data_IF_813432424241
#
_entry.id   IF_813432424241
#
_cell.length_a   1.000
_cell.length_b   1.000
_cell.length_c   1.000
_cell.angle_alpha   90.00
_cell.angle_beta   90.00
_cell.angle_gamma   90.00
#
_symmetry.space_group_name_H-M   'P 1'
#
loop_
_entity.id
_entity.type
_entity.pdbx_description
1 polymer ?
#
# COMPACT_ATOMS: atom_id res chain seq x y z
N UNK A 1 12.87 -6.50 3.42
CA UNK A 1 12.27 -5.86 4.24
C UNK A 1 12.83 -3.87 4.91
N UNK A 2 11.84 -3.80 4.78
CA UNK A 2 11.84 -1.82 5.41
C UNK A 2 12.21 -0.84 4.54
N UNK A 3 12.17 -0.36 3.25
CA UNK A 3 11.90 0.79 2.69
C UNK A 3 10.92 0.99 2.50
N UNK A 4 10.28 2.10 3.07
CA UNK A 4 8.85 2.80 2.60
C UNK A 4 8.45 3.35 1.56
N UNK A 5 7.28 3.11 0.93
CA UNK A 5 7.53 3.82 -0.87
C UNK A 5 6.52 4.76 -0.44
N UNK A 6 6.70 5.86 -1.03
CA UNK A 6 6.34 7.31 -0.96
C UNK A 6 4.64 7.07 -1.42
N UNK A 7 4.03 7.96 -1.86
CA UNK A 7 2.79 8.62 -2.50
C UNK A 7 3.18 8.46 -4.11
N UNK A 8 3.97 9.40 -4.10
CA UNK A 8 4.65 10.16 -5.27
C UNK A 8 4.97 7.96 -6.14
N UNK A 9 5.78 7.66 -5.60
CA UNK A 9 6.55 6.65 -5.90
C UNK A 9 4.82 5.54 -6.54
N UNK A 10 4.42 5.32 -5.64
CA UNK A 10 3.01 4.56 -5.79
C UNK A 10 2.54 5.56 -6.84
N UNK A 11 2.13 6.35 -6.86
CA UNK A 11 0.80 7.50 -8.11
C UNK A 11 1.79 7.01 -9.78
N UNK A 12 2.87 7.11 -9.58
CA UNK A 12 3.54 6.94 -11.00
C UNK A 12 3.31 5.23 -11.58
N UNK A 13 3.14 4.52 -10.20
CA UNK A 13 3.32 3.37 -11.13
C UNK A 13 1.20 2.69 -11.04
N UNK A 14 0.50 3.64 -11.17
CA UNK A 14 -0.89 4.04 -11.82
C UNK A 14 -1.35 3.79 -12.94
N UNK A 15 -2.30 3.58 -14.47
CA UNK A 15 -1.89 4.16 -15.28
C UNK A 15 -2.98 5.17 -15.39
N UNK A 16 -3.67 5.62 -14.40
CA UNK A 16 -4.29 6.98 -14.28
C UNK A 16 -2.95 8.32 -14.51
N UNK A 17 -3.61 9.18 -15.37
CA UNK A 17 -3.20 10.47 -15.42
C UNK A 17 -3.58 11.53 -14.52
N UNK A 18 -4.44 11.30 -13.68
CA UNK A 18 -4.74 12.20 -12.19
C UNK A 18 -4.93 11.13 -11.16
N UNK A 19 -4.12 11.20 -10.47
CA UNK A 19 -3.92 10.05 -9.27
C UNK A 19 -4.09 11.14 -7.63
N UNK A 20 -4.44 10.68 -7.12
CA UNK A 20 -4.72 11.37 -5.55
C UNK A 20 -4.23 10.62 -4.49
N UNK A 21 -3.93 10.85 -3.28
CA UNK A 21 -3.66 10.09 -2.22
C UNK A 21 -4.84 9.48 -1.72
N UNK A 22 -5.84 9.79 -2.29
CA UNK A 22 -7.36 8.89 -1.82
C UNK A 22 -7.60 7.47 -2.24
N UNK A 23 -6.52 7.65 -4.10
CA UNK A 23 -6.63 7.26 -5.13
C UNK A 23 -6.04 5.56 -4.84
N UNK A 24 -4.23 6.05 -4.32
CA UNK A 24 -3.66 5.28 -3.38
C UNK A 24 -3.95 4.41 -2.52
N UNK A 25 -4.82 5.07 -1.76
CA UNK A 25 -5.21 4.38 -0.14
C UNK A 25 -6.61 3.46 -0.35
N UNK A 26 -6.99 3.65 -1.35
CA UNK A 26 -8.23 2.82 -2.03
C UNK A 26 -7.34 1.46 -2.72
N UNK A 27 -6.07 1.52 -3.54
CA UNK A 27 -5.51 0.63 -4.15
C UNK A 27 -5.00 -0.34 -2.97
N UNK A 28 -4.47 0.59 -1.62
CA UNK A 28 -3.77 -0.40 -0.78
C UNK A 28 -4.87 -1.00 0.00
N UNK A 29 -5.84 -0.34 0.16
CA UNK A 29 -6.97 -1.70 0.98
C UNK A 29 -7.91 -2.29 -0.07
N UNK A 30 -7.52 -2.43 -0.91
CA UNK A 30 -8.14 -3.41 -1.95
C UNK A 30 -7.02 -4.72 -2.59
N UNK A 31 -5.43 -4.13 -1.99
CA UNK A 31 -4.59 -5.17 -2.15
C UNK A 31 -4.69 -5.99 -0.87
N UNK A 32 -4.58 -5.14 0.18
CA UNK A 32 -4.98 -5.95 2.01
C UNK A 32 -6.08 -7.05 1.55
N UNK A 33 -6.99 -6.36 1.55
CA UNK A 33 -8.16 -7.27 0.98
C UNK A 33 -7.64 -8.70 0.19
N UNK A 34 -7.34 -8.64 -0.91
CA UNK A 34 -7.09 -9.85 -1.68
C UNK A 34 -5.95 -10.71 -0.70
N UNK A 35 -5.01 -10.40 0.00
CA UNK A 35 -4.08 -11.08 0.58
C UNK A 35 -4.58 -11.89 2.18
N UNK A 36 -5.71 -10.72 2.73
CA UNK A 36 -6.81 -11.31 3.86
C UNK A 36 -7.28 -12.45 3.24
N UNK A 37 -7.77 -12.92 2.31
CA UNK A 37 -8.79 -13.74 1.75
C UNK A 37 -7.77 -14.99 1.63
N UNK A 38 -6.41 -14.65 1.23
CA UNK A 38 -5.79 -16.17 1.27
C UNK A 38 -5.28 -16.21 2.75
N UNK A 39 -4.59 -15.47 3.39
CA UNK A 39 -3.95 -15.17 4.73
C UNK A 39 -4.70 -14.48 5.59
N UNK A 40 -5.67 -14.86 6.66
CA UNK A 40 -6.37 -14.38 7.53
C UNK A 40 -5.57 -13.05 8.53
N UNK A 41 -4.38 -13.90 8.61
CA UNK A 41 -3.81 -13.33 9.62
C UNK A 41 -2.30 -12.11 9.08
N UNK A 42 -2.68 -11.58 7.74
CA UNK A 42 -1.70 -10.71 6.59
C UNK A 42 -1.52 -9.44 7.32
N UNK A 43 -0.06 -9.12 7.92
CA UNK A 43 -0.42 -8.07 8.43
C UNK A 43 0.83 -7.25 7.87
N UNK A 44 1.45 -7.17 6.76
CA UNK A 44 2.92 -6.89 5.90
C UNK A 44 2.99 -5.27 5.15
N UNK A 45 1.47 -4.77 4.74
CA UNK A 45 1.75 -3.69 4.52
C UNK A 45 1.33 -2.70 5.55
N UNK A 46 2.21 -1.71 6.43
CA UNK A 46 1.70 -1.08 7.09
C UNK A 46 1.57 0.69 6.37
N UNK A 47 0.96 1.25 6.89
CA UNK A 47 0.66 2.74 6.80
C UNK A 47 1.58 3.54 6.93
N UNK A 48 2.45 4.56 6.54
CA UNK A 48 3.08 5.56 7.31
C UNK A 48 2.61 6.69 7.07
N UNK A 49 1.92 7.40 7.77
CA UNK A 49 1.04 8.78 7.68
C UNK A 49 1.75 9.38 7.17
N UNK A 50 1.03 10.56 5.72
CA UNK A 50 1.75 11.56 5.59
C UNK A 50 2.97 11.11 4.69
N UNK A 51 3.20 9.61 4.36
CA UNK A 51 4.50 9.50 3.32
C UNK A 51 3.89 8.28 2.59
N UNK A 52 3.14 6.97 2.71
CA UNK A 52 2.81 6.18 1.86
C UNK A 52 3.12 4.79 2.66
N UNK A 53 3.21 4.00 2.30
CA UNK A 53 3.17 2.58 2.83
C UNK A 53 4.71 1.62 3.13
N UNK A 54 4.67 0.79 3.87
CA UNK A 54 6.10 0.24 3.99
C UNK A 54 5.64 -1.78 4.03
N UNK A 55 6.58 -2.06 3.68
CA UNK A 55 6.34 -3.60 3.89
C UNK A 55 6.89 -4.09 4.91
N UNK A 56 6.47 -5.22 5.62
CA UNK A 56 7.41 -5.45 6.92
C UNK A 56 7.20 -7.02 6.86
N UNK A 57 8.24 -7.84 7.31
CA UNK A 57 7.76 -8.94 6.96
C UNK A 57 7.30 -9.43 8.69
N UNK A 58 6.49 -10.24 8.16
CA UNK A 58 5.78 -10.94 9.38
C UNK A 58 6.63 -11.85 10.73
N UNK A 59 7.02 -11.19 11.39
CA UNK A 59 7.91 -11.78 12.53
C UNK A 59 7.60 -13.18 13.24
#
# INVERSE_FOLDING_TARGET
PGHAVSYETLMNATMQSLVTNNTINTHMRNIRKKFEKVDPDFACIKSEYGYGYRWVTPS
#
